data_IF_263873050968
#
_entry.id   IF_263873050968
#
_cell.length_a   1.000
_cell.length_b   1.000
_cell.length_c   1.000
_cell.angle_alpha   90.00
_cell.angle_beta   90.00
_cell.angle_gamma   90.00
#
_symmetry.space_group_name_H-M   'P 1'
#
loop_
_entity.id
_entity.type
_entity.pdbx_description
1 polymer ?
#
# COMPACT_ATOMS: atom_id res chain seq x y z
N UNK A 1 -12.89 14.48 -11.92
CA UNK A 1 -11.72 12.85 -12.37
C UNK A 1 -10.81 12.81 -11.90
N UNK A 2 -9.63 13.71 -11.74
CA UNK A 2 -8.29 13.95 -11.39
C UNK A 2 -8.68 13.34 -9.58
N UNK A 3 -9.37 13.87 -8.70
CA UNK A 3 -9.52 13.46 -7.27
C UNK A 3 -9.71 11.99 -7.28
N UNK A 4 -10.40 11.36 -8.34
CA UNK A 4 -10.63 9.86 -7.98
C UNK A 4 -9.81 9.00 -7.80
N UNK A 5 -9.14 9.60 -9.61
CA UNK A 5 -7.57 8.46 -9.83
C UNK A 5 -6.58 8.91 -8.91
N UNK A 6 -6.15 9.95 -8.51
CA UNK A 6 -5.50 9.99 -7.07
C UNK A 6 -5.30 9.13 -5.41
N UNK A 7 -7.18 9.07 -5.64
CA UNK A 7 -7.78 8.10 -4.91
C UNK A 7 -7.48 6.77 -5.00
N UNK A 8 -7.91 6.31 -5.94
CA UNK A 8 -7.31 5.40 -6.77
C UNK A 8 -6.14 4.82 -6.93
N UNK A 9 -5.10 5.84 -7.24
CA UNK A 9 -3.73 5.19 -7.27
C UNK A 9 -2.97 5.47 -5.61
N UNK A 10 -3.72 5.99 -4.64
CA UNK A 10 -3.17 6.30 -3.10
C UNK A 10 -3.71 4.64 -2.78
N UNK A 11 -5.06 4.19 -2.94
CA UNK A 11 -5.53 3.25 -2.61
C UNK A 11 -4.94 1.70 -2.74
N UNK A 12 -4.61 1.89 -4.23
CA UNK A 12 -3.72 0.39 -5.43
C UNK A 12 -2.56 0.64 -4.68
N UNK A 13 -2.01 1.75 -3.58
CA UNK A 13 -0.33 1.87 -3.28
C UNK A 13 -0.49 1.34 -2.33
N UNK A 14 -1.26 1.02 -1.08
CA UNK A 14 -1.71 0.66 0.27
C UNK A 14 -1.03 -0.91 0.34
N UNK A 15 -1.58 -1.60 -0.29
CA UNK A 15 -1.15 -3.34 0.04
C UNK A 15 0.17 -3.13 -0.59
N UNK A 16 0.83 -2.69 -1.42
CA UNK A 16 2.30 -2.61 -2.27
C UNK A 16 3.30 -2.33 -0.93
N UNK A 17 2.77 -1.31 -0.01
CA UNK A 17 3.48 -0.30 0.67
C UNK A 17 3.83 -1.27 1.77
N UNK A 18 2.44 -2.21 2.27
CA UNK A 18 2.12 -3.19 3.23
C UNK A 18 3.49 -4.58 3.06
N UNK A 19 3.38 -4.54 1.88
CA UNK A 19 4.58 -6.24 1.44
C UNK A 19 5.45 -5.28 1.60
N UNK A 20 6.19 -3.99 0.46
CA UNK A 20 7.07 -3.72 0.85
C UNK A 20 8.20 -3.64 2.49
N UNK A 21 7.20 -3.44 3.57
CA UNK A 21 8.01 -3.64 4.41
C UNK A 21 7.90 -4.96 4.83
N UNK A 22 7.33 -5.90 4.24
CA UNK A 22 7.31 -6.94 5.17
C UNK A 22 8.30 -8.02 4.34
N UNK A 23 8.93 -7.72 3.50
CA UNK A 23 10.52 -8.26 2.52
C UNK A 23 11.79 -7.58 3.07
N UNK A 24 12.27 -8.43 3.20
CA UNK A 24 14.04 -7.87 2.94
C UNK A 24 14.21 -6.81 1.97
N UNK A 25 14.94 -5.46 2.52
CA UNK A 25 15.03 -4.24 1.42
C UNK A 25 16.30 -4.95 0.50
N UNK A 26 15.97 -4.25 -0.43
CA UNK A 26 16.93 -4.63 -1.96
C UNK A 26 16.79 -6.14 -2.15
N UNK A 27 15.81 -6.67 -1.77
CA UNK A 27 15.35 -8.46 -2.30
C UNK A 27 14.38 -8.05 -3.59
N UNK A 28 14.53 -9.02 -5.04
CA UNK A 28 13.98 -9.09 -5.76
C UNK A 28 12.09 -8.92 -5.46
N UNK A 29 11.40 -9.60 -4.26
CA UNK A 29 10.32 -9.36 -3.64
C UNK A 29 10.21 -7.32 -3.71
N UNK A 30 11.18 -7.03 -2.44
CA UNK A 30 11.44 -5.40 -2.13
C UNK A 30 10.78 -4.82 -3.69
N UNK A 31 11.85 -4.98 -5.01
CA UNK A 31 11.72 -4.22 -6.19
C UNK A 31 10.56 -4.17 -6.46
N UNK A 32 9.83 -5.70 -6.70
CA UNK A 32 8.68 -5.67 -7.69
C UNK A 32 7.53 -4.82 -6.21
N UNK A 33 7.69 -5.09 -5.39
CA UNK A 33 6.72 -4.00 -4.42
C UNK A 33 6.72 -2.46 -4.84
N UNK A 34 7.91 -1.99 -5.18
CA UNK A 34 7.86 -0.79 -5.54
C UNK A 34 7.60 -0.49 -7.28
N UNK A 35 8.39 -1.22 -8.11
CA UNK A 35 8.43 -1.38 -9.78
C UNK A 35 6.53 -1.53 -10.09
N UNK A 36 6.22 -2.43 -9.73
CA UNK A 36 4.74 -3.68 -10.12
C UNK A 36 3.46 -2.14 -10.11
N UNK A 37 3.51 -1.20 -9.13
CA UNK A 37 2.51 -0.67 -9.22
C UNK A 37 2.93 0.70 -10.31
N UNK A 38 4.28 1.21 -10.74
CA UNK A 38 4.76 2.46 -11.36
C UNK A 38 3.80 2.29 -12.76
N UNK A 39 4.06 0.98 -13.73
CA UNK A 39 3.51 1.13 -14.78
C UNK A 39 1.90 1.27 -14.89
N UNK A 40 1.51 0.82 -13.75
CA UNK A 40 -0.07 1.08 -13.44
C UNK A 40 -0.38 2.47 -13.50
N UNK A 41 0.00 3.02 -12.67
CA UNK A 41 -0.38 4.50 -12.74
C UNK A 41 0.48 5.40 -14.06
N UNK A 42 1.27 4.84 -14.84
CA UNK A 42 1.69 5.02 -15.74
C UNK A 42 0.61 4.97 -16.67
N UNK A 43 0.12 4.10 -16.90
CA UNK A 43 -0.93 3.66 -18.13
C UNK A 43 -2.45 4.64 -17.30
N UNK A 44 -2.61 4.15 -16.29
CA UNK A 44 -3.76 5.05 -15.95
C UNK A 44 -3.90 6.60 -16.47
N UNK A 45 -2.38 6.94 -16.54
CA UNK A 45 -2.15 8.68 -16.92
C UNK A 45 -2.44 8.50 -18.22
N UNK A 46 -1.71 7.87 -19.07
CA UNK A 46 -1.94 7.96 -20.50
C UNK A 46 -3.42 7.67 -20.87
N UNK A 47 -4.36 6.61 -20.38
CA UNK A 47 -5.63 6.31 -20.92
C UNK A 47 -6.31 7.61 -20.43
N UNK A 48 -6.12 8.06 -19.53
CA UNK A 48 -6.77 9.59 -19.22
C UNK A 48 -6.18 10.72 -19.71
N UNK A 49 -5.07 10.66 -20.46
CA UNK A 49 -4.56 12.11 -21.36
C UNK A 49 -4.17 13.03 -20.13
N UNK A 50 -3.54 12.78 -19.26
CA UNK A 50 -3.43 13.85 -17.70
C UNK A 50 -2.12 14.88 -18.52
N UNK A 51 -2.63 15.92 -18.00
CA UNK A 51 -1.54 16.96 -18.00
C UNK A 51 -0.14 16.45 -17.81
N UNK A 52 0.77 16.97 -17.84
CA UNK A 52 2.15 16.71 -16.96
C UNK A 52 2.72 17.44 -15.42
N UNK A 53 1.47 18.68 -15.48
CA UNK A 53 1.29 19.28 -14.32
C UNK A 53 0.92 18.15 -13.30
N UNK A 54 -0.28 17.73 -13.48
CA UNK A 54 -0.77 16.12 -12.44
C UNK A 54 0.45 15.39 -11.48
N UNK A 55 1.65 15.17 -12.70
CA UNK A 55 2.43 13.91 -11.86
C UNK A 55 2.53 13.99 -10.85
N UNK A 56 3.14 15.60 -10.34
CA UNK A 56 3.43 16.01 -8.68
C UNK A 56 2.69 15.60 -8.02
N UNK A 57 1.11 15.99 -8.53
CA UNK A 57 0.00 14.84 -7.12
C UNK A 57 -0.07 13.20 -7.45
N UNK A 58 0.34 12.73 -8.73
CA UNK A 58 0.43 11.47 -8.87
C UNK A 58 1.74 10.70 -7.99
N UNK A 59 2.80 11.28 -7.63
CA UNK A 59 3.71 11.03 -7.49
C UNK A 59 3.72 11.15 -5.66
N UNK A 60 2.95 12.17 -5.37
CA UNK A 60 2.15 12.37 -3.78
C UNK A 60 0.83 11.30 -3.28
N UNK A 61 0.17 10.72 -4.04
CA UNK A 61 -0.72 10.15 -4.10
C UNK A 61 0.02 8.64 -3.99
N UNK A 62 0.95 8.47 -4.89
CA UNK A 62 2.18 7.22 -4.99
C UNK A 62 2.35 7.02 -3.28
N UNK A 63 3.26 8.09 -3.43
CA UNK A 63 4.08 7.85 -2.07
C UNK A 63 3.44 7.80 -0.61
N UNK A 64 2.35 8.38 -0.34
CA UNK A 64 1.45 8.55 0.36
C UNK A 64 0.62 7.11 0.90
N UNK A 65 0.31 6.06 -0.21
CA UNK A 65 0.01 5.00 -0.06
C UNK A 65 0.61 4.22 0.55
N UNK A 66 1.96 4.13 -0.26
CA UNK A 66 3.02 3.28 -0.04
C UNK A 66 3.33 3.49 1.89
N UNK A 67 3.32 5.02 1.90
CA UNK A 67 3.71 5.22 3.44
C UNK A 67 2.39 4.81 4.27
N UNK A 68 1.49 4.86 3.94
CA UNK A 68 0.49 4.37 5.30
C UNK A 68 -0.34 2.92 4.92
N UNK A 69 0.51 2.00 3.71
CA UNK A 69 0.74 0.44 3.83
C UNK A 69 1.73 0.36 4.40
N UNK A 70 3.24 0.31 4.62
CA UNK A 70 4.12 0.39 5.45
C UNK A 70 3.76 1.02 6.98
N UNK A 71 3.06 2.20 7.68
CA UNK A 71 2.35 2.34 8.74
C UNK A 71 1.15 0.90 9.05
N UNK A 72 0.94 0.45 8.01
CA UNK A 72 -0.37 -0.63 8.74
C UNK A 72 -0.06 -1.68 9.44
N UNK A 73 1.50 -2.00 8.35
CA UNK A 73 2.35 -3.37 8.53
C UNK A 73 3.00 -2.84 10.13
N UNK A 74 3.54 -1.74 9.88
CA UNK A 74 4.29 -1.77 11.94
C UNK A 74 3.57 -1.47 12.75
N UNK A 75 2.04 -0.89 12.12
CA UNK A 75 0.86 -0.93 13.21
C UNK A 75 0.47 -2.72 13.74
N UNK A 76 0.36 -3.46 12.71
CA UNK A 76 0.01 -5.09 13.04
C UNK A 76 1.06 -5.73 13.77
N UNK A 77 2.63 -5.41 13.33
CA UNK A 77 3.48 -5.61 13.66
C UNK A 77 3.31 -6.60 15.41
N UNK A 78 2.78 -5.77 16.27
CA UNK A 78 3.05 -6.32 17.37
C UNK A 78 1.50 -7.28 17.67
N UNK A 79 1.05 -7.49 16.67
CA UNK A 79 -0.03 -8.51 17.38
C UNK A 79 -0.34 -9.87 16.71
N UNK A 80 1.49 -10.08 16.36
CA UNK A 80 1.82 -11.46 15.51
C UNK A 80 2.51 -10.77 14.08
N UNK A 81 3.22 -12.28 13.48
CA UNK A 81 3.93 -12.33 12.56
C UNK A 81 2.72 -12.33 11.33
N UNK A 82 3.44 -10.43 10.85
CA UNK A 82 2.59 -10.08 9.57
C UNK A 82 3.12 -10.53 8.37
N UNK A 83 2.26 -11.05 7.29
CA UNK A 83 2.20 -11.48 6.41
C UNK A 83 2.42 -10.53 4.92
N UNK A 84 3.02 -10.99 4.01
CA UNK A 84 3.36 -10.18 2.64
C UNK A 84 2.07 -9.67 2.07
N UNK A 85 1.20 -10.30 1.79
CA UNK A 85 -0.58 -9.83 1.88
C UNK A 85 -1.45 -8.74 2.76
N UNK A 86 -1.62 -8.05 2.36
CA UNK A 86 -2.36 -7.50 2.88
C UNK A 86 -4.19 -7.92 3.25
N UNK A 87 -4.54 -8.23 2.14
CA UNK A 87 -5.56 -8.70 1.85
C UNK A 87 -5.90 -10.01 2.38
N UNK A 88 -4.71 -10.89 3.01
CA UNK A 88 -4.65 -12.43 3.71
C UNK A 88 -4.68 -11.81 5.05
N UNK A 89 -4.15 -10.77 5.78
CA UNK A 89 -4.21 -10.52 7.25
C UNK A 89 -5.43 -9.72 7.32
N UNK A 90 -5.87 -9.06 6.65
CA UNK A 90 -7.22 -7.89 6.60
C UNK A 90 -8.52 -9.23 6.72
N UNK A 91 -8.27 -10.30 5.97
CA UNK A 91 -9.49 -11.16 5.89
C UNK A 91 -9.02 -12.47 7.34
N UNK A 92 -7.96 -12.35 7.02
CA UNK A 92 -7.85 -13.83 7.88
C UNK A 92 -7.28 -13.26 10.16
N UNK A 93 -7.04 -12.13 9.98
CA UNK A 93 -6.36 -11.45 11.04
C UNK A 93 -7.29 -10.55 11.77
N UNK A 94 -8.22 -9.85 11.16
CA UNK A 94 -8.85 -9.01 11.86
C UNK A 94 -9.60 -9.45 13.05
N UNK A 95 -10.14 -10.33 12.68
CA UNK A 95 -10.66 -11.41 13.85
C UNK A 95 -9.76 -11.43 15.55
N UNK A 96 -8.32 -11.40 15.03
CA UNK A 96 -7.64 -11.45 16.38
C UNK A 96 -7.40 -9.89 16.76
N UNK A 97 -7.27 -9.15 15.94
CA UNK A 97 -6.92 -7.91 16.40
C UNK A 97 -8.30 -6.97 17.19
N UNK A 98 -9.19 -7.64 16.90
CA UNK A 98 -10.20 -7.15 17.55
C UNK A 98 -10.50 -7.77 18.83
N UNK A 99 -9.94 -9.33 19.05
CA UNK A 99 -10.04 -9.85 20.31
C UNK A 99 -8.79 -8.95 21.65
N UNK A 100 -7.58 -9.72 20.53
CA UNK A 100 -6.09 -9.29 21.60
C UNK A 100 -6.55 -7.90 21.87
N UNK A 101 -7.49 -6.91 21.99
CA UNK A 101 -7.31 -5.35 22.45
C UNK A 101 -8.28 -5.61 23.56
N UNK A 102 -8.90 -6.59 23.54
CA UNK A 102 -9.75 -6.97 24.37
C UNK A 102 -9.06 -7.41 26.07
N UNK A 103 -7.60 -8.15 25.95
CA UNK A 103 -7.30 -8.48 27.34
C UNK A 103 -6.66 -8.12 27.55
N UNK A 104 -6.04 -7.20 26.81
CA UNK A 104 -4.53 -5.85 27.44
C UNK A 104 -5.27 -4.95 28.50
N UNK A 105 -6.49 -4.73 28.85
CA UNK A 105 -7.02 -3.88 29.41
C UNK A 105 -7.47 -3.97 30.63
#
# INVERSE_FOLDING_TARGET
>A
MLIWSLMLVCLLNIPFGYWRENVRKLSLPWFMAIHLPVPFVALLRHHLELPGATLLAFLAAYFLGQYLGSRLSRTLRPYGNVSSSLVHDLVHRSWIIIIGRQIGR
#
